data_IF_929990843663
#
_entry.id   IF_929990843663
#
_cell.length_a   1.000
_cell.length_b   1.000
_cell.length_c   1.000
_cell.angle_alpha   90.00
_cell.angle_beta   90.00
_cell.angle_gamma   90.00
#
_symmetry.space_group_name_H-M   'P 1'
#
loop_
_entity.id
_entity.type
_entity.pdbx_description
1 polymer ?
#
# COMPACT_ATOMS: atom_id res chain seq x y z
N UNK A 1 -12.44 5.74 -9.01
CA UNK A 1 -12.51 7.13 -8.46
C UNK A 1 -11.14 7.58 -8.80
N UNK A 2 -10.63 8.88 -8.97
CA UNK A 2 -9.42 9.21 -8.67
C UNK A 2 -9.01 9.90 -7.45
N UNK A 3 -7.77 9.98 -6.94
CA UNK A 3 -7.27 10.83 -5.83
C UNK A 3 -8.33 11.87 -5.23
N UNK A 4 -8.37 12.65 -6.53
CA UNK A 4 -9.08 14.09 -6.27
C UNK A 4 -10.30 13.46 -5.99
N UNK A 5 -10.97 12.40 -7.00
CA UNK A 5 -12.76 12.88 -6.25
C UNK A 5 -12.75 12.34 -4.94
N UNK A 6 -11.86 11.17 -4.49
CA UNK A 6 -11.80 11.14 -2.96
C UNK A 6 -11.89 11.68 -2.26
N UNK A 7 -10.32 12.94 -2.38
CA UNK A 7 -10.40 14.13 -1.41
C UNK A 7 -11.72 15.29 -2.15
N UNK A 8 -12.13 15.16 -2.77
CA UNK A 8 -13.49 16.03 -2.60
C UNK A 8 -14.83 15.40 -2.02
N UNK A 9 -14.86 13.85 -2.09
CA UNK A 9 -16.00 13.35 -1.35
C UNK A 9 -15.73 13.46 0.17
N UNK A 10 -14.11 13.54 0.43
CA UNK A 10 -13.91 13.63 1.92
C UNK A 10 -14.43 15.20 2.36
N UNK A 11 -14.39 16.13 1.76
CA UNK A 11 -14.44 17.68 1.86
C UNK A 11 -15.88 17.96 2.35
N UNK A 12 -16.77 17.23 1.14
CA UNK A 12 -17.95 16.93 1.08
C UNK A 12 -18.71 16.47 2.03
N UNK A 13 -18.67 15.01 2.84
CA UNK A 13 -18.50 14.70 3.75
C UNK A 13 -18.47 15.79 5.35
N UNK A 14 -17.52 16.28 5.37
CA UNK A 14 -16.94 17.16 6.36
C UNK A 14 -17.65 18.28 6.41
N UNK A 15 -18.40 18.90 5.23
CA UNK A 15 -19.26 19.85 4.85
C UNK A 15 -20.86 19.38 5.33
N UNK A 16 -20.90 18.58 4.81
CA UNK A 16 -23.08 18.26 4.98
C UNK A 16 -22.82 18.13 6.45
N UNK A 17 -21.87 17.51 7.28
CA UNK A 17 -22.07 17.52 8.33
C UNK A 17 -21.49 18.01 9.73
N UNK A 18 -20.83 19.32 8.98
CA UNK A 18 -20.30 20.22 10.12
C UNK A 18 -19.26 20.07 10.61
N UNK A 19 -18.52 19.30 10.46
CA UNK A 19 -17.28 18.73 10.88
C UNK A 19 -16.01 19.90 10.94
N UNK A 20 -15.97 20.82 10.31
CA UNK A 20 -14.92 21.62 10.26
C UNK A 20 -14.10 22.00 12.05
N UNK A 21 -15.35 22.59 12.53
CA UNK A 21 -15.03 23.14 13.81
C UNK A 21 -14.42 21.76 15.03
N UNK A 22 -15.08 20.96 14.95
CA UNK A 22 -14.46 19.93 15.66
C UNK A 22 -13.02 19.30 15.07
N UNK A 23 -12.66 20.22 13.73
CA UNK A 23 -11.76 19.19 13.94
C UNK A 23 -10.08 19.99 13.76
N UNK A 24 -8.82 19.70 14.57
CA UNK A 24 -8.00 20.42 14.41
C UNK A 24 -7.09 20.26 13.82
N UNK A 25 -6.11 20.73 12.84
CA UNK A 25 -5.07 20.18 11.68
C UNK A 25 -4.02 20.92 12.63
N UNK A 26 -2.79 20.52 11.94
CA UNK A 26 -1.56 20.56 12.20
C UNK A 26 -1.37 20.50 13.64
N UNK A 27 -1.99 19.26 14.56
CA UNK A 27 -2.15 18.88 15.70
C UNK A 27 -1.59 17.57 16.07
N UNK A 28 -0.50 17.12 15.66
CA UNK A 28 0.40 15.90 16.06
C UNK A 28 -0.15 15.08 17.23
N UNK A 29 -0.65 14.30 17.60
CA UNK A 29 -0.65 13.70 18.89
C UNK A 29 0.83 12.73 19.31
N UNK A 30 1.09 13.41 20.46
CA UNK A 30 2.32 13.16 20.97
C UNK A 30 2.44 11.89 22.29
N UNK A 31 1.42 11.83 22.74
CA UNK A 31 0.99 11.14 24.14
C UNK A 31 -0.36 11.14 24.19
N UNK A 32 -0.97 10.08 24.98
CA UNK A 32 -2.38 9.95 25.31
C UNK A 32 -2.16 9.15 26.89
N UNK A 33 -2.83 9.78 27.96
CA UNK A 33 -2.53 9.06 29.18
C UNK A 33 -3.83 9.10 29.88
N UNK A 34 -3.88 7.59 30.57
CA UNK A 34 -5.20 7.37 31.43
C UNK A 34 -5.03 7.55 32.74
N UNK A 35 -5.93 8.59 33.12
CA UNK A 35 -6.15 8.89 34.54
C UNK A 35 -6.63 8.07 35.46
N UNK A 36 -7.17 7.34 35.95
CA UNK A 36 -7.71 6.08 36.97
C UNK A 36 -8.69 6.66 38.14
N UNK A 37 -8.02 7.99 38.00
CA UNK A 37 -9.09 8.36 39.48
C UNK A 37 -9.96 9.53 38.65
N UNK A 38 -9.99 9.29 37.41
CA UNK A 38 -10.75 10.83 37.09
C UNK A 38 -11.68 9.96 35.46
N UNK A 39 -10.99 8.55 35.47
CA UNK A 39 -11.69 8.04 34.57
C UNK A 39 -11.07 8.84 32.91
N UNK A 40 -10.27 8.91 32.83
CA UNK A 40 -10.39 9.84 31.63
C UNK A 40 -8.93 9.79 30.88
N UNK A 41 -9.29 10.02 29.34
CA UNK A 41 -7.82 10.47 28.84
C UNK A 41 -7.82 11.31 28.83
N UNK A 42 -6.33 12.20 28.94
CA UNK A 42 -5.52 12.92 28.23
C UNK A 42 -4.94 12.80 27.45
N UNK A 43 -4.69 13.39 26.17
CA UNK A 43 -3.92 13.82 25.30
C UNK A 43 -3.39 14.81 24.73
N UNK A 44 -1.82 14.90 24.54
CA UNK A 44 -0.87 15.65 24.33
C UNK A 44 -0.34 15.86 22.90
N UNK A 45 -0.84 16.97 22.07
CA UNK A 45 0.04 17.68 20.81
C UNK A 45 1.25 17.52 20.91
N UNK A 46 2.07 17.90 19.73
CA UNK A 46 3.54 18.70 19.61
C UNK A 46 3.64 20.14 20.07
N UNK A 47 2.80 20.91 19.97
CA UNK A 47 2.78 22.18 20.52
C UNK A 47 2.65 22.13 22.19
N UNK A 48 1.81 20.79 22.81
CA UNK A 48 1.77 20.87 24.42
C UNK A 48 0.65 20.77 24.65
N UNK A 49 -0.24 21.40 23.44
CA UNK A 49 -2.12 21.42 24.11
C UNK A 49 -2.47 20.31 24.64
N UNK A 50 -3.31 20.49 25.40
CA UNK A 50 -3.71 19.11 26.28
C UNK A 50 -5.31 18.91 25.43
N UNK A 51 -5.97 17.66 25.48
CA UNK A 51 -7.63 17.86 26.01
C UNK A 51 -7.75 16.34 26.27
N UNK A 52 -8.64 16.49 27.55
CA UNK A 52 -9.67 15.25 28.10
C UNK A 52 -11.11 15.00 27.90
N UNK A 53 -10.74 13.29 27.74
CA UNK A 53 -12.14 12.82 27.31
C UNK A 53 -12.07 11.75 27.95
N UNK A 54 -13.32 11.38 28.11
CA UNK A 54 -13.80 10.06 28.55
C UNK A 54 -13.48 8.73 27.50
N UNK A 55 -13.68 8.71 25.98
CA UNK A 55 -13.17 8.03 25.30
C UNK A 55 -12.49 8.58 24.51
N UNK A 56 -11.45 7.59 24.08
CA UNK A 56 -10.40 7.89 23.03
C UNK A 56 -10.22 6.99 21.63
N UNK A 57 -10.58 7.47 20.81
CA UNK A 57 -11.09 6.68 19.34
C UNK A 57 -9.52 6.74 18.19
N UNK A 58 -8.91 5.87 18.51
CA UNK A 58 -7.34 6.20 17.33
C UNK A 58 -7.71 5.56 16.29
N UNK A 59 -8.13 6.72 15.52
CA UNK A 59 -8.62 6.70 14.32
C UNK A 59 -7.69 7.31 13.16
N UNK A 60 -6.21 6.49 13.76
CA UNK A 60 -4.54 7.12 13.28
C UNK A 60 -4.72 6.36 11.46
N UNK A 61 -5.39 5.45 11.12
CA UNK A 61 -4.54 4.62 9.98
C UNK A 61 -3.42 3.73 10.08
N UNK A 62 -3.56 2.74 9.24
CA UNK A 62 -2.35 1.51 8.86
C UNK A 62 -1.48 1.76 8.32
N UNK A 63 -1.42 3.30 7.74
CA UNK A 63 -0.83 3.65 6.48
C UNK A 63 -0.50 5.07 6.60
N UNK A 64 0.15 5.87 8.16
CA UNK A 64 -0.12 6.83 8.44
C UNK A 64 1.78 6.92 8.84
N UNK A 65 2.27 5.84 9.39
CA UNK A 65 3.41 6.37 9.66
C UNK A 65 4.76 6.03 8.67
N UNK A 66 5.19 7.09 8.02
CA UNK A 66 6.42 7.17 6.51
C UNK A 66 7.09 6.20 7.02
N UNK A 67 7.99 5.28 5.71
CA UNK A 67 9.06 4.68 6.54
C UNK A 67 10.49 5.53 5.48
N UNK A 68 10.99 6.32 6.14
CA UNK A 68 12.05 6.44 5.31
C UNK A 68 13.10 6.04 5.66
N UNK A 69 13.87 5.31 4.66
CA UNK A 69 15.17 4.19 4.32
C UNK A 69 16.24 5.34 5.25
N UNK A 70 16.87 4.80 6.12
CA UNK A 70 18.57 5.56 6.46
C UNK A 70 19.33 5.28 5.49
N UNK A 71 19.51 5.42 4.67
CA UNK A 71 20.30 5.31 3.04
C UNK A 71 21.60 6.17 3.68
N UNK A 72 22.75 5.89 3.51
CA UNK A 72 23.85 6.48 4.00
C UNK A 72 24.22 7.93 2.84
N UNK A 73 24.69 9.01 3.56
CA UNK A 73 24.63 10.05 2.47
C UNK A 73 23.24 10.63 1.73
N UNK A 74 21.89 9.88 2.07
CA UNK A 74 20.83 10.53 1.68
C UNK A 74 20.63 12.21 1.89
N UNK A 75 21.37 12.78 2.65
CA UNK A 75 21.01 13.80 3.59
C UNK A 75 22.07 14.91 2.42
N UNK A 76 23.23 14.23 1.65
CA UNK A 76 23.85 15.26 0.93
C UNK A 76 23.44 15.38 -0.65
N UNK A 77 22.73 14.60 -0.98
CA UNK A 77 22.08 14.38 -2.20
C UNK A 77 22.08 15.94 -3.20
N UNK A 78 22.22 16.25 -4.00
CA UNK A 78 22.42 17.67 -4.47
C UNK A 78 20.78 18.21 -4.82
N UNK A 79 19.83 17.10 -5.22
CA UNK A 79 18.87 17.05 -6.07
C UNK A 79 17.48 16.61 -4.98
N UNK A 80 16.77 17.13 -5.23
CA UNK A 80 15.41 16.61 -4.68
C UNK A 80 14.74 15.00 -4.02
N UNK A 81 14.56 14.94 -2.99
CA UNK A 81 14.09 13.57 -2.93
C UNK A 81 12.90 14.09 -1.97
N UNK A 82 11.87 13.22 -2.86
CA UNK A 82 10.23 12.82 -2.52
C UNK A 82 10.05 11.49 -2.03
N UNK A 83 8.81 11.69 -1.43
CA UNK A 83 8.43 10.28 -0.66
C UNK A 83 7.03 10.01 -0.85
N UNK A 84 7.03 8.61 -1.76
CA UNK A 84 5.35 8.73 -2.19
C UNK A 84 4.33 9.37 -1.30
N UNK A 85 4.40 8.95 0.32
CA UNK A 85 3.90 9.45 1.40
C UNK A 85 3.88 10.61 1.64
N UNK A 86 4.51 11.38 1.24
CA UNK A 86 4.58 13.07 1.29
C UNK A 86 4.71 14.08 -0.31
N UNK A 87 4.17 13.30 -1.09
CA UNK A 87 3.89 14.46 -2.21
C UNK A 87 3.96 15.63 -2.35
N UNK A 88 4.02 16.30 -2.92
CA UNK A 88 3.91 17.90 -2.91
C UNK A 88 2.66 17.82 -3.20
N UNK A 89 1.26 18.90 -2.63
CA UNK A 89 0.14 19.21 -3.24
C UNK A 89 0.38 19.45 -4.82
N UNK A 90 1.08 20.64 -4.94
CA UNK A 90 1.37 20.80 -6.40
C UNK A 90 2.10 20.04 -7.88
N UNK A 91 2.15 18.72 -7.02
CA UNK A 91 2.96 17.62 -7.71
C UNK A 91 4.40 17.92 -8.40
N UNK A 92 4.95 16.76 -9.06
CA UNK A 92 5.95 17.14 -9.41
C UNK A 92 6.20 16.94 -11.10
N UNK A 93 7.35 17.84 -11.34
CA UNK A 93 7.54 17.61 -13.21
C UNK A 93 8.72 17.37 -12.98
N UNK A 94 9.26 15.64 -14.07
CA UNK A 94 9.80 15.12 -14.11
C UNK A 94 10.60 15.47 -15.40
N UNK A 95 9.86 16.41 -16.07
CA UNK A 95 10.29 16.68 -17.11
C UNK A 95 11.96 17.04 -17.98
N UNK A 96 12.60 15.91 -18.37
CA UNK A 96 13.93 16.16 -19.26
C UNK A 96 15.00 15.73 -17.67
N UNK A 97 14.36 15.57 -16.56
CA UNK A 97 15.46 14.87 -15.59
C UNK A 97 15.78 13.30 -15.70
N UNK A 98 16.81 12.74 -15.27
CA UNK A 98 17.29 11.84 -14.71
C UNK A 98 16.97 11.14 -13.86
N UNK A 99 15.88 10.51 -12.88
CA UNK A 99 15.22 10.22 -12.10
C UNK A 99 15.17 8.48 -11.53
N UNK A 100 16.00 8.51 -10.33
CA UNK A 100 15.55 7.01 -9.34
C UNK A 100 14.65 7.33 -8.76
N UNK A 101 13.89 5.98 -8.63
CA UNK A 101 12.86 5.45 -8.17
C UNK A 101 12.93 4.34 -7.21
N UNK A 102 13.29 4.26 -5.91
CA UNK A 102 13.67 3.21 -4.85
C UNK A 102 12.05 2.22 -4.26
N UNK A 103 12.23 0.99 -4.89
CA UNK A 103 11.22 0.67 -4.54
C UNK A 103 9.70 0.12 -5.71
N UNK A 104 9.56 -0.90 -5.63
CA UNK A 104 8.57 -1.47 -6.55
C UNK A 104 7.04 -2.21 -5.35
N UNK A 105 6.96 -1.72 -4.48
CA UNK A 105 5.80 -2.13 -3.80
C UNK A 105 4.32 -1.22 -4.60
N UNK A 106 2.82 -1.54 -4.17
CA UNK A 106 2.17 -0.82 -4.20
C UNK A 106 2.13 0.80 -5.08
N UNK A 107 2.91 1.64 -4.29
CA UNK A 107 3.39 3.14 -4.72
C UNK A 107 3.80 3.40 -5.86
N UNK A 108 5.40 1.99 -5.73
CA UNK A 108 6.23 2.45 -6.84
C UNK A 108 5.52 2.10 -8.23
N UNK A 109 4.57 0.63 -8.15
CA UNK A 109 4.06 0.09 -9.40
C UNK A 109 3.21 1.45 -9.74
N UNK A 110 2.35 2.24 -9.10
CA UNK A 110 1.52 2.79 -9.53
C UNK A 110 2.46 4.29 -10.24
N UNK A 111 3.40 4.85 -9.49
CA UNK A 111 4.33 6.04 -9.94
C UNK A 111 5.56 5.64 -10.90
N UNK A 112 5.59 4.29 -11.43
CA UNK A 112 6.95 4.29 -12.04
C UNK A 112 6.32 4.65 -13.64
N UNK A 113 5.23 4.05 -14.22
CA UNK A 113 4.59 4.15 -15.25
C UNK A 113 4.95 5.76 -15.51
N UNK A 114 3.79 7.09 -14.64
CA UNK A 114 3.69 7.98 -14.93
C UNK A 114 5.46 8.71 -14.76
N UNK A 115 5.97 8.44 -14.02
CA UNK A 115 7.36 9.13 -13.98
C UNK A 115 8.49 9.19 -15.53
N UNK A 116 7.75 7.89 -16.00
CA UNK A 116 8.56 6.98 -17.02
C UNK A 116 8.10 8.22 -18.72
N UNK A 117 6.96 8.61 -18.71
CA UNK A 117 6.42 9.44 -19.60
C UNK A 117 7.08 10.29 -19.82
N UNK A 118 7.63 11.38 -18.49
CA UNK A 118 7.95 12.39 -18.39
C UNK A 118 9.24 12.29 -18.26
N UNK A 119 10.50 11.40 -17.49
CA UNK A 119 11.89 11.68 -17.22
C UNK A 119 12.33 11.29 -18.77
N UNK A 120 13.35 12.11 -18.25
CA UNK A 120 14.67 11.39 -19.67
C UNK A 120 14.67 10.18 -19.33
N UNK A 121 15.47 9.67 -18.25
CA UNK A 121 15.81 8.82 -17.52
C UNK A 121 15.36 8.30 -16.56
N UNK A 122 14.69 7.19 -16.26
CA UNK A 122 14.41 6.49 -15.06
C UNK A 122 15.13 5.31 -14.76
N UNK A 123 15.62 5.48 -13.83
CA UNK A 123 16.45 3.87 -12.96
C UNK A 123 15.36 3.77 -11.68
N UNK A 124 15.40 2.32 -12.05
CA UNK A 124 13.82 1.29 -10.68
C UNK A 124 14.81 1.05 -10.28
N UNK A 125 14.91 0.90 -8.64
CA UNK A 125 15.77 0.08 -7.98
C UNK A 125 15.26 -0.66 -7.04
N UNK A 126 14.67 -2.17 -7.78
CA UNK A 126 14.65 -3.21 -7.02
C UNK A 126 14.89 -4.03 -5.97
N UNK A 127 14.19 -4.40 -5.18
CA UNK A 127 14.82 -5.56 -3.68
C UNK A 127 14.04 -6.38 -4.17
N UNK A 128 12.52 -6.65 -4.10
CA UNK A 128 12.38 -7.28 -4.58
C UNK A 128 10.73 -7.67 -5.72
N UNK A 129 10.60 -8.14 -6.28
CA UNK A 129 9.66 -8.33 -7.43
C UNK A 129 8.09 -8.40 -6.49
N UNK A 130 7.18 -7.79 -7.41
CA UNK A 130 5.50 -8.24 -6.93
C UNK A 130 4.63 -8.52 -8.19
N UNK A 131 4.01 -9.13 -7.39
CA UNK A 131 2.92 -9.78 -8.30
C UNK A 131 1.89 -8.55 -8.62
N UNK A 132 1.58 -8.27 -9.98
CA UNK A 132 0.51 -6.89 -10.51
C UNK A 132 0.32 -7.16 -11.37
N UNK A 133 -1.33 -7.50 -10.64
CA UNK A 133 -2.60 -7.92 -11.87
C UNK A 133 -2.27 -6.04 -12.76
N UNK A 134 -2.90 -6.09 -13.94
CA UNK A 134 -3.74 -5.19 -14.92
C UNK A 134 -5.13 -4.55 -14.13
N UNK A 135 -4.82 -2.74 -13.68
CA UNK A 135 -5.68 -2.26 -13.38
C UNK A 135 -7.04 -1.80 -14.01
N UNK A 136 -6.58 -1.89 -15.66
CA UNK A 136 -7.50 -1.51 -16.94
C UNK A 136 -8.42 -0.25 -16.17
N UNK A 137 -7.74 0.72 -15.45
CA UNK A 137 -8.39 2.10 -15.12
C UNK A 137 -8.80 2.84 -16.47
N UNK A 138 -10.41 3.05 -16.58
CA UNK A 138 -10.95 3.69 -17.56
C UNK A 138 -12.24 4.66 -17.06
N UNK A 139 -12.87 5.83 -17.80
CA UNK A 139 -13.44 6.49 -17.32
C UNK A 139 -14.76 5.33 -17.46
N UNK A 140 -15.51 5.46 -16.25
CA UNK A 140 -17.08 4.39 -16.48
C UNK A 140 -18.17 5.05 -17.30
N UNK A 141 -18.88 5.07 -18.35
CA UNK A 141 -19.70 4.91 -18.88
C UNK A 141 -20.85 5.31 -18.26
N UNK A 142 -21.74 6.57 -18.29
CA UNK A 142 -22.36 6.90 -18.00
C UNK A 142 -24.01 5.76 -18.12
N UNK A 143 -24.43 5.03 -19.06
CA UNK A 143 -25.14 3.87 -18.56
C UNK A 143 -24.73 2.97 -17.47
N UNK A 144 -23.13 2.80 -17.75
CA UNK A 144 -22.54 1.81 -16.39
C UNK A 144 -22.91 1.96 -14.96
N UNK A 145 -22.70 3.63 -14.70
CA UNK A 145 -22.81 4.32 -13.60
C UNK A 145 -24.27 4.30 -13.32
N UNK A 146 -25.43 4.72 -14.27
CA UNK A 146 -26.60 4.59 -13.71
C UNK A 146 -27.15 3.07 -13.53
N UNK A 147 -26.85 1.99 -14.32
CA UNK A 147 -27.21 0.68 -14.01
C UNK A 147 -26.43 0.05 -12.41
N UNK A 148 -25.37 0.36 -12.36
CA UNK A 148 -24.55 0.36 -11.17
C UNK A 148 -25.45 1.18 -9.62
N UNK A 149 -25.97 2.12 -10.28
CA UNK A 149 -26.67 3.49 -8.40
C UNK A 149 -27.78 2.55 -8.36
N UNK A 150 -28.59 2.01 -9.90
CA UNK A 150 -30.11 1.01 -9.69
C UNK A 150 -29.78 -0.24 -8.73
N UNK A 151 -28.63 -0.80 -8.87
CA UNK A 151 -28.44 -2.09 -8.18
C UNK A 151 -27.81 -1.55 -6.75
N UNK A 152 -27.50 -0.76 -6.50
CA UNK A 152 -26.48 -0.69 -4.85
C UNK A 152 -27.16 -1.18 -4.05
N UNK A 153 -28.63 -1.31 -3.40
CA UNK A 153 -29.38 -2.24 -2.45
C UNK A 153 -28.66 -4.04 -2.66
N UNK A 154 -28.89 -4.35 -3.40
CA UNK A 154 -28.18 -5.64 -3.65
C UNK A 154 -26.49 -5.83 -3.99
N UNK A 155 -26.07 -5.04 -4.54
CA UNK A 155 -24.74 -4.86 -4.63
C UNK A 155 -24.07 -4.64 -3.24
N UNK A 156 -24.54 -4.10 -2.39
CA UNK A 156 -24.19 -3.89 -0.80
C UNK A 156 -24.28 -4.91 -0.22
N UNK A 157 -25.43 -5.55 -0.34
CA UNK A 157 -25.82 -6.89 0.10
C UNK A 157 -24.93 -8.06 -0.13
N UNK A 158 -24.88 -8.38 -1.43
CA UNK A 158 -23.47 -9.14 -1.57
C UNK A 158 -22.06 -8.96 -1.17
N UNK A 159 -21.93 -7.56 -1.13
CA UNK A 159 -20.59 -6.89 -0.57
C UNK A 159 -20.40 -7.55 0.90
N UNK A 160 -21.66 -7.39 1.79
CA UNK A 160 -21.95 -6.95 3.19
C UNK A 160 -21.81 -8.74 3.55
N UNK A 161 -22.00 -9.83 2.69
CA UNK A 161 -22.05 -10.92 2.86
C UNK A 161 -20.89 -11.94 2.34
N UNK A 162 -20.05 -11.36 2.13
CA UNK A 162 -18.55 -11.59 1.80
C UNK A 162 -17.52 -11.13 2.70
N UNK A 163 -16.63 -12.37 2.73
CA UNK A 163 -15.52 -12.22 3.36
C UNK A 163 -14.78 -11.06 3.90
N UNK A 164 -14.49 -10.34 2.95
CA UNK A 164 -14.05 -8.88 2.49
C UNK A 164 -14.96 -8.05 2.77
N UNK A 165 -16.01 -7.45 2.62
CA UNK A 165 -16.84 -6.73 2.26
C UNK A 165 -16.82 -6.01 0.29
N UNK A 166 -15.73 -6.98 0.07
CA UNK A 166 -15.90 -6.97 -1.67
C UNK A 166 -16.58 -8.00 -2.01
N UNK A 167 -18.02 -7.73 -3.00
CA UNK A 167 -18.12 -8.91 -4.18
C UNK A 167 -16.99 -9.49 -5.39
N UNK A 168 -16.10 -10.57 -5.18
CA UNK A 168 -15.93 -10.94 -6.05
C UNK A 168 -16.11 -12.36 -5.91
N UNK A 169 -16.70 -13.12 -7.41
CA UNK A 169 -17.27 -14.30 -7.06
C UNK A 169 -15.97 -15.32 -6.94
N UNK A 170 -15.77 -16.32 -6.43
CA UNK A 170 -15.33 -17.55 -6.87
C UNK A 170 -15.06 -18.03 -7.90
N UNK A 171 -14.22 -18.25 -8.76
CA UNK A 171 -14.71 -19.09 -10.04
C UNK A 171 -14.12 -20.49 -9.87
N UNK A 172 -13.56 -20.70 -9.57
CA UNK A 172 -13.22 -22.54 -8.97
C UNK A 172 -13.60 -22.70 -7.16
N UNK A 173 -13.77 -23.99 -6.77
CA UNK A 173 -13.63 -24.40 -5.57
C UNK A 173 -11.71 -25.09 -5.44
N UNK A 174 -11.37 -25.67 -6.54
CA UNK A 174 -9.80 -26.27 -6.65
C UNK A 174 -9.07 -25.54 -7.84
N UNK A 175 -8.03 -24.99 -8.02
CA UNK A 175 -7.23 -24.70 -9.21
C UNK A 175 -6.20 -26.03 -9.33
N UNK A 176 -6.19 -27.38 -8.25
CA UNK A 176 -5.49 -28.55 -8.88
C UNK A 176 -6.58 -29.35 -9.44
N UNK A 177 -7.42 -29.40 -8.58
CA UNK A 177 -8.82 -30.40 -9.74
C UNK A 177 -8.87 -29.79 -10.67
N UNK A 178 -8.90 -28.60 -11.45
CA UNK A 178 -9.61 -28.36 -12.30
C UNK A 178 -7.86 -28.69 -13.26
N UNK A 179 -8.76 -29.01 -14.78
CA UNK A 179 -7.47 -29.52 -15.74
C UNK A 179 -6.96 -27.98 -16.17
N UNK A 180 -5.49 -28.09 -16.74
CA UNK A 180 -4.95 -27.18 -17.42
C UNK A 180 -5.39 -25.76 -18.26
N UNK A 181 -6.81 -26.27 -18.79
CA UNK A 181 -7.66 -25.76 -20.20
C UNK A 181 -8.11 -25.11 -19.23
N UNK A 182 -9.13 -25.29 -18.30
CA UNK A 182 -10.10 -24.69 -17.19
C UNK A 182 -9.00 -23.48 -16.21
N UNK A 183 -7.77 -23.78 -16.07
CA UNK A 183 -7.29 -22.76 -14.94
C UNK A 183 -6.94 -21.66 -15.82
N UNK A 184 -6.22 -22.15 -17.26
CA UNK A 184 -6.15 -20.77 -17.98
C UNK A 184 -6.96 -20.04 -18.32
N UNK A 185 -7.98 -20.61 -19.18
CA UNK A 185 -9.75 -19.75 -19.20
C UNK A 185 -9.77 -18.78 -17.91
N UNK A 186 -9.87 -19.74 -16.85
CA UNK A 186 -10.48 -18.54 -15.68
C UNK A 186 -9.27 -17.89 -15.31
N UNK A 187 -8.02 -17.88 -15.32
CA UNK A 187 -6.96 -16.94 -15.22
C UNK A 187 -6.74 -16.37 -16.45
N UNK A 188 -7.33 -16.36 -17.74
CA UNK A 188 -7.51 -15.08 -18.51
C UNK A 188 -8.05 -14.21 -18.20
N UNK A 189 -9.55 -15.12 -18.19
CA UNK A 189 -10.86 -14.18 -18.03
C UNK A 189 -10.02 -13.08 -16.96
N UNK A 190 -9.49 -13.56 -15.87
CA UNK A 190 -9.26 -12.26 -14.41
C UNK A 190 -8.71 -11.60 -15.09
N UNK A 191 -7.11 -11.97 -15.58
CA UNK A 191 -6.42 -11.15 -16.14
C UNK A 191 -7.07 -9.60 -17.11
N UNK A 192 -7.86 -10.29 -17.70
CA UNK A 192 -8.65 -9.55 -18.49
C UNK A 192 -9.90 -8.55 -17.87
N UNK A 193 -10.35 -9.34 -16.77
CA UNK A 193 -11.16 -8.21 -15.92
C UNK A 193 -10.29 -7.43 -15.23
N UNK A 194 -9.18 -7.75 -14.84
CA UNK A 194 -7.84 -6.84 -13.66
C UNK A 194 -8.70 -6.48 -12.94
N UNK A 195 -7.07 -6.25 -11.80
CA UNK A 195 -7.67 -5.73 -10.26
C UNK A 195 -7.64 -6.68 -9.63
N UNK A 196 -8.45 -6.64 -8.45
CA UNK A 196 -8.05 -7.89 -7.25
C UNK A 196 -8.82 -8.96 -7.46
N UNK A 197 -9.65 -8.96 -8.91
CA UNK A 197 -10.46 -10.21 -8.81
C UNK A 197 -9.99 -11.39 -9.22
N UNK A 198 -8.86 -11.16 -9.54
CA UNK A 198 -7.41 -12.34 -9.91
C UNK A 198 -7.53 -13.09 -8.78
N UNK A 199 -7.27 -12.79 -7.25
CA UNK A 199 -7.16 -13.53 -6.23
C UNK A 199 -8.49 -14.68 -5.64
N UNK A 200 -9.58 -14.29 -6.99
CA UNK A 200 -10.72 -14.72 -6.15
C UNK A 200 -11.31 -16.24 -7.45
N UNK A 201 -9.78 -16.28 -8.44
CA UNK A 201 -9.95 -17.30 -9.52
C UNK A 201 -9.95 -18.62 -8.69
N UNK A 202 -9.71 -18.88 -7.78
CA UNK A 202 -9.91 -20.36 -6.69
C UNK A 202 -9.49 -19.93 -5.33
N UNK A 203 -10.55 -20.88 -4.89
CA UNK A 203 -10.79 -21.04 -3.32
C UNK A 203 -9.35 -21.49 -2.49
N UNK A 204 -8.51 -22.22 -3.00
CA UNK A 204 -7.26 -22.83 -2.55
C UNK A 204 -6.11 -22.03 -2.72
N UNK A 205 -6.12 -20.99 -3.24
CA UNK A 205 -4.70 -20.27 -3.25
C UNK A 205 -4.35 -20.35 -1.83
N UNK A 206 -4.47 -19.91 -1.10
CA UNK A 206 -4.28 -19.77 0.47
C UNK A 206 -3.84 -21.33 1.25
N UNK A 207 -4.54 -22.39 0.76
CA UNK A 207 -4.01 -23.49 1.15
C UNK A 207 -3.41 -24.60 0.91
N UNK A 208 -3.05 -24.78 -0.47
CA UNK A 208 -2.42 -25.18 -0.97
C UNK A 208 -1.48 -24.41 -2.02
N UNK A 209 -0.06 -24.90 -2.13
CA UNK A 209 1.08 -24.39 -2.36
C UNK A 209 1.12 -24.66 -3.95
N UNK A 210 0.40 -25.91 -3.97
CA UNK A 210 0.24 -26.47 -5.55
C UNK A 210 -0.69 -25.64 -6.27
N UNK A 211 -1.49 -25.49 -5.55
CA UNK A 211 -2.55 -24.51 -6.01
C UNK A 211 -1.91 -23.31 -7.00
N UNK A 212 -1.35 -22.41 -5.53
CA UNK A 212 -0.79 -20.73 -5.55
C UNK A 212 0.34 -21.00 -7.06
N UNK A 213 1.01 -22.18 -7.26
CA UNK A 213 1.99 -22.22 -7.95
C UNK A 213 1.47 -21.89 -9.49
N UNK A 214 0.26 -22.71 -9.91
CA UNK A 214 -0.24 -22.77 -10.83
C UNK A 214 -0.51 -20.86 -11.43
N UNK A 215 -1.19 -20.37 -10.71
CA UNK A 215 -1.51 -18.92 -10.56
C UNK A 215 -0.14 -17.59 -11.02
N UNK A 216 0.78 -18.25 -10.05
CA UNK A 216 2.14 -17.59 -9.95
C UNK A 216 2.77 -18.21 -11.02
N UNK A 217 2.72 -18.91 -12.15
CA UNK A 217 3.34 -19.66 -12.94
C UNK A 217 2.46 -18.78 -14.17
N UNK A 218 1.09 -18.62 -14.24
CA UNK A 218 0.67 -18.11 -15.37
C UNK A 218 1.23 -16.26 -15.30
N UNK A 219 1.19 -15.80 -14.12
CA UNK A 219 1.30 -14.35 -14.16
C UNK A 219 2.54 -13.98 -14.56
N UNK A 220 3.64 -14.98 -14.36
CA UNK A 220 5.38 -15.20 -14.56
C UNK A 220 5.58 -15.34 -16.19
N UNK A 221 4.46 -16.18 -17.01
CA UNK A 221 4.55 -15.97 -18.23
C UNK A 221 3.57 -14.94 -18.85
N UNK A 222 2.42 -14.39 -18.14
CA UNK A 222 2.20 -13.01 -18.84
C UNK A 222 3.23 -11.81 -18.73
N UNK A 223 4.63 -11.78 -17.42
CA UNK A 223 5.94 -10.75 -17.54
C UNK A 223 6.53 -10.88 -19.23
N UNK A 224 6.85 -12.41 -18.68
CA UNK A 224 7.83 -12.78 -20.04
C UNK A 224 6.97 -12.43 -21.32
N UNK A 225 5.79 -12.42 -21.52
CA UNK A 225 5.04 -12.18 -22.93
C UNK A 225 4.96 -10.27 -23.01
N UNK A 226 4.84 -9.80 -21.89
CA UNK A 226 5.01 -8.54 -22.23
C UNK A 226 6.02 -7.77 -22.19
N UNK A 227 7.30 -8.15 -21.47
CA UNK A 227 8.43 -7.41 -21.41
C UNK A 227 9.49 -8.12 -22.40
N UNK A 228 9.85 -7.17 -23.04
CA UNK A 228 11.06 -7.99 -24.02
C UNK A 228 12.08 -8.41 -24.00
N UNK A 229 13.02 -7.76 -23.38
CA UNK A 229 14.03 -7.99 -22.53
C UNK A 229 14.24 -9.07 -21.91
N UNK A 230 14.21 -10.27 -22.13
CA UNK A 230 14.12 -11.81 -21.28
C UNK A 230 15.09 -11.51 -19.61
N UNK A 231 16.21 -10.55 -19.27
CA UNK A 231 16.98 -10.92 -18.07
C UNK A 231 15.80 -9.71 -17.64
N UNK A 232 15.29 -8.71 -17.85
CA UNK A 232 14.43 -7.94 -17.48
C UNK A 232 13.09 -8.45 -16.87
N UNK A 233 12.46 -9.26 -17.93
CA UNK A 233 11.33 -10.08 -17.35
C UNK A 233 11.69 -11.22 -16.03
N UNK A 234 12.54 -11.65 -16.15
CA UNK A 234 13.24 -12.84 -15.08
C UNK A 234 13.14 -11.92 -13.77
N UNK A 235 14.05 -10.63 -13.59
CA UNK A 235 13.66 -9.99 -12.73
C UNK A 235 12.79 -9.30 -11.80
N UNK A 236 11.43 -9.09 -13.21
CA UNK A 236 9.91 -8.75 -12.57
C UNK A 236 9.48 -10.00 -12.00
N UNK A 237 9.60 -10.84 -12.55
CA UNK A 237 9.18 -12.34 -12.19
C UNK A 237 8.95 -13.05 -10.88
N UNK A 238 7.94 -13.07 -9.75
CA UNK A 238 8.20 -12.79 -8.51
C UNK A 238 8.47 -14.50 -8.33
N UNK A 239 9.52 -14.50 -6.82
CA UNK A 239 9.95 -15.43 -6.87
C UNK A 239 9.14 -16.32 -5.10
N UNK A 240 8.40 -15.54 -4.55
CA UNK A 240 7.30 -15.48 -3.67
C UNK A 240 6.85 -16.06 -4.41
N UNK A 241 5.63 -16.88 -3.09
CA UNK A 241 3.95 -17.54 -3.44
C UNK A 241 3.43 -16.63 -3.51
N UNK A 242 1.96 -16.07 -4.87
CA UNK A 242 1.04 -15.35 -5.05
C UNK A 242 0.31 -14.96 -3.35
N UNK A 243 0.05 -13.55 -3.28
CA UNK A 243 -0.57 -13.28 -2.18
C UNK A 243 0.21 -13.31 -1.02
N UNK A 244 1.51 -13.81 -0.94
CA UNK A 244 2.62 -13.80 0.74
C UNK A 244 2.53 -12.13 0.47
N UNK A 245 2.08 -11.22 -0.25
CA UNK A 245 2.54 -10.43 -0.19
C UNK A 245 1.45 -9.33 -0.83
N UNK A 246 0.76 -8.19 -0.30
CA UNK A 246 -0.55 -7.68 -1.00
C UNK A 246 -0.37 -7.26 -2.57
N UNK A 247 -0.87 -8.08 -3.41
CA UNK A 247 -1.06 -7.98 -5.15
C UNK A 247 -1.36 -6.60 -5.15
N UNK A 248 -0.71 -6.29 -5.90
CA UNK A 248 -0.38 -4.68 -6.13
C UNK A 248 -0.93 -4.62 -8.14
N UNK A 249 -1.76 -3.77 -8.30
CA UNK A 249 -2.81 -3.29 -9.19
C UNK A 249 -2.11 -1.63 -9.99
N UNK A 250 -1.52 -2.21 -11.22
CA UNK A 250 -0.93 -1.22 -11.92
C UNK A 250 -1.53 -1.06 -13.93
N UNK A 251 -0.81 0.00 -13.88
CA UNK A 251 -1.59 0.78 -15.39
C UNK A 251 -0.46 0.63 -15.95
N UNK A 252 -0.40 -0.21 -17.13
CA UNK A 252 1.02 -0.05 -18.01
C UNK A 252 2.64 -0.24 -17.02
N UNK A 253 2.28 -1.11 -15.98
CA UNK A 253 3.59 -0.92 -15.63
C UNK A 253 4.76 -2.34 -15.58
N UNK A 254 4.26 -3.33 -16.12
CA UNK A 254 5.29 -4.22 -16.69
C UNK A 254 5.74 -3.74 -18.73
N UNK A 255 4.83 -3.07 -19.13
CA UNK A 255 4.74 -2.37 -20.67
C UNK A 255 6.40 -1.16 -20.17
N UNK A 256 6.05 -0.45 -19.41
CA UNK A 256 6.91 0.20 -18.81
C UNK A 256 8.51 0.10 -18.72
N UNK A 257 8.58 -0.98 -18.79
CA UNK A 257 10.11 -1.80 -18.89
C UNK A 257 10.35 -2.44 -20.27
N UNK A 258 9.84 -2.37 -21.72
CA UNK A 258 10.07 -1.52 -22.66
C UNK A 258 10.29 -0.69 -23.25
N UNK A 259 10.14 0.58 -22.49
CA UNK A 259 10.99 1.93 -22.41
C UNK A 259 12.25 1.99 -22.87
N UNK A 260 12.78 2.93 -23.93
CA UNK A 260 14.50 2.82 -23.72
C UNK A 260 15.04 3.55 -22.70
N UNK A 261 14.15 4.80 -22.19
CA UNK A 261 14.50 5.54 -20.79
C UNK A 261 14.49 4.78 -19.73
N UNK A 262 13.91 3.23 -19.41
CA UNK A 262 13.80 2.87 -18.22
C UNK A 262 14.85 1.43 -18.14
N UNK A 263 15.57 1.50 -16.78
CA UNK A 263 16.47 0.49 -16.37
C UNK A 263 15.87 0.38 -15.38
N UNK A 264 15.84 -1.15 -15.37
CA UNK A 264 15.33 -1.77 -14.12
C UNK A 264 16.65 -2.27 -13.34
N UNK A 265 16.96 -2.24 -12.08
CA UNK A 265 18.42 -2.31 -11.38
C UNK A 265 18.08 -3.41 -9.69
N UNK A 266 18.72 -4.67 -9.81
CA UNK A 266 18.33 -5.10 -8.99
C UNK A 266 19.34 -5.01 -7.66
N UNK A 267 18.91 -4.71 -6.77
CA UNK A 267 19.42 -4.60 -5.47
C UNK A 267 18.82 -5.21 -4.08
N UNK A 268 18.46 -6.89 -4.37
CA UNK A 268 18.16 -7.69 -3.81
C UNK A 268 19.96 -8.77 -3.55
N UNK A 269 20.43 -8.08 -3.68
CA UNK A 269 21.86 -9.35 -3.84
C UNK A 269 22.66 -8.01 -3.04
N UNK A 270 23.26 -7.18 -4.01
CA UNK A 270 23.74 -5.99 -4.00
C UNK A 270 23.11 -4.51 -3.57
N UNK A 271 23.04 -4.43 -2.31
CA UNK A 271 22.44 -3.26 -1.66
C UNK A 271 22.84 -2.22 -2.07
N UNK A 272 21.80 -0.69 -1.77
CA UNK A 272 22.14 0.55 -2.01
C UNK A 272 23.49 0.94 -1.08
N UNK A 273 24.81 0.83 -1.64
CA UNK A 273 25.64 1.37 -0.65
C UNK A 273 25.56 2.54 0.03
N UNK A 274 25.31 3.90 -0.93
CA UNK A 274 24.88 5.11 -0.44
C UNK A 274 24.34 6.13 -1.74
N UNK A 275 24.18 6.99 -0.80
CA UNK A 275 23.46 8.29 -1.67
C UNK A 275 24.43 9.46 -1.91
N UNK A 276 25.05 9.46 -3.18
CA UNK A 276 26.24 10.35 -3.64
C UNK A 276 25.65 11.85 -3.80
N UNK A 277 26.41 12.89 -3.68
CA UNK A 277 25.53 14.44 -4.33
C UNK A 277 24.87 14.52 -5.59
N UNK A 278 25.57 13.27 -6.52
CA UNK A 278 25.35 13.16 -7.52
C UNK A 278 24.32 11.68 -7.97
N UNK A 279 24.24 11.11 -6.98
CA UNK A 279 23.40 9.89 -7.57
C UNK A 279 23.49 8.39 -6.81
N UNK A 280 23.09 7.76 -6.81
CA UNK A 280 22.78 6.43 -6.05
C UNK A 280 23.70 5.13 -6.34
N UNK A 281 24.65 4.92 -5.60
CA UNK A 281 25.76 3.94 -5.65
C UNK A 281 25.33 2.75 -5.19
N UNK A 282 25.52 1.65 -6.24
CA UNK A 282 25.24 -0.30 -5.91
C UNK A 282 26.64 -0.64 -5.88
N UNK A 283 27.16 -1.33 -5.11
CA UNK A 283 28.82 -2.11 -5.65
C UNK A 283 29.37 -0.84 -6.27
N UNK A 284 30.29 -1.12 -7.38
CA UNK A 284 31.29 -0.48 -7.61
C UNK A 284 30.31 0.90 -8.75
N UNK A 285 29.09 1.10 -8.92
CA UNK A 285 28.54 1.60 -10.08
C UNK A 285 27.69 2.61 -9.75
N UNK A 286 27.62 3.69 -9.85
CA UNK A 286 26.95 5.15 -9.90
C UNK A 286 26.24 5.43 -10.54
N UNK A 287 24.92 5.36 -10.30
CA UNK A 287 23.79 5.94 -11.13
C UNK A 287 23.49 7.03 -11.17
N UNK A 288 23.94 8.66 -11.72
CA UNK A 288 23.86 9.80 -11.83
C UNK A 288 21.94 9.87 -12.15
N UNK A 289 21.53 10.83 -11.37
CA UNK A 289 20.33 11.13 -11.16
C UNK A 289 20.12 12.97 -10.68
N UNK A 290 19.34 13.17 -11.45
CA UNK A 290 18.65 14.93 -10.66
C UNK A 290 17.56 14.56 -9.33
N UNK A 291 16.64 13.67 -9.91
CA UNK A 291 16.13 13.80 -8.70
C UNK A 291 15.97 12.26 -8.11
N UNK A 292 15.35 11.61 -6.61
CA UNK A 292 15.25 10.48 -5.74
C UNK A 292 13.61 10.45 -5.49
N UNK A 293 12.88 9.42 -6.11
CA UNK A 293 11.89 9.02 -5.69
C UNK A 293 11.62 8.15 -4.41
N UNK A 294 11.36 8.01 -3.41
CA UNK A 294 11.40 6.84 -2.28
C UNK A 294 9.78 6.53 -2.21
N UNK A 295 9.45 5.19 -2.91
CA UNK A 295 8.33 4.19 -3.06
C UNK A 295 8.85 3.68 -2.16
N UNK A 296 9.05 3.35 -1.03
CA UNK A 296 10.18 2.48 0.63
C UNK A 296 8.69 2.60 1.80
N UNK A 297 7.59 3.09 1.25
CA UNK A 297 6.02 2.40 1.67
C UNK A 297 6.21 2.99 3.24
N UNK A 298 5.47 2.26 4.31
CA UNK A 298 4.96 2.52 5.50
C UNK A 298 5.66 1.91 6.41
N UNK A 299 6.17 2.33 7.90
CA UNK A 299 5.84 1.65 8.91
C UNK A 299 4.66 1.08 9.08
N UNK A 300 4.19 0.21 8.75
CA UNK A 300 2.43 -0.43 8.83
C UNK A 300 1.61 -1.10 9.70
N UNK A 301 0.38 -0.98 9.91
CA UNK A 301 -0.13 -1.81 10.73
C UNK A 301 -0.17 -1.00 12.44
N UNK A 302 1.05 -0.63 12.94
CA UNK A 302 1.21 -0.60 14.41
C UNK A 302 1.86 1.00 14.10
N UNK A 303 2.82 1.05 13.50
CA UNK A 303 3.38 2.38 13.48
C UNK A 303 3.27 3.45 13.57
N UNK A 304 1.87 4.10 13.27
CA UNK A 304 1.31 5.37 13.96
C UNK A 304 1.15 5.23 15.71
N UNK A 305 0.66 3.97 15.90
CA UNK A 305 0.14 4.23 17.31
C UNK A 305 1.59 3.89 18.37
N UNK A 306 2.38 3.40 17.72
CA UNK A 306 3.60 2.99 18.51
C UNK A 306 4.47 4.64 18.37
N UNK A 307 4.05 5.54 17.70
CA UNK A 307 5.18 6.54 17.71
C UNK A 307 4.25 7.18 19.24
N UNK A 308 3.24 7.25 19.15
CA UNK A 308 2.69 8.17 20.29
C UNK A 308 2.87 7.19 21.68
N UNK A 309 3.10 8.04 22.87
CA UNK A 309 3.69 7.60 23.73
C UNK A 309 2.08 7.73 24.61
N UNK A 310 1.86 5.87 24.50
CA UNK A 310 -0.08 5.70 24.92
C UNK A 310 0.65 5.20 26.07
N UNK A 311 -0.31 5.32 27.65
CA UNK A 311 0.05 5.03 28.72
C UNK A 311 -1.62 4.36 29.14
N UNK A 312 -1.84 3.42 29.66
CA UNK A 312 -2.86 2.92 30.19
C UNK A 312 -2.77 2.80 31.62
N UNK A 313 -3.81 1.76 32.09
CA UNK A 313 -3.15 1.54 33.53
C UNK A 313 -2.50 0.80 34.29
N UNK A 314 -1.92 1.46 35.36
CA UNK A 314 -0.85 1.10 36.19
C UNK A 314 0.62 1.98 35.43
N UNK A 315 0.45 2.76 34.21
CA UNK A 315 0.92 3.24 33.49
C UNK A 315 1.32 2.14 32.37
N UNK A 316 0.96 1.65 31.89
CA UNK A 316 1.01 0.19 30.96
C UNK A 316 1.23 1.15 29.75
N UNK A 317 2.47 0.58 29.08
CA UNK A 317 2.97 1.00 27.39
C UNK A 317 1.87 0.08 27.17
N UNK A 318 1.49 0.88 25.86
CA UNK A 318 1.65 0.27 24.80
C UNK A 318 2.21 -0.41 23.62
N UNK A 319 3.56 0.67 23.80
CA UNK A 319 5.13 0.14 22.88
C UNK A 319 5.64 -1.34 23.68
N UNK A 320 5.60 -1.28 24.59
CA UNK A 320 5.99 -2.23 25.29
C UNK A 320 5.06 -3.64 25.42
N UNK A 321 3.53 -3.32 25.52
CA UNK A 321 2.73 -4.86 25.00
C UNK A 321 2.85 -5.31 23.92
N UNK A 322 2.88 -4.54 23.36
CA UNK A 322 2.99 -4.87 21.84
C UNK A 322 4.80 -5.04 20.97
N UNK A 323 5.72 -5.95 21.83
CA UNK A 323 7.42 -5.37 21.60
C UNK A 323 7.30 -6.48 20.79
N UNK A 324 6.71 -7.63 21.04
CA UNK A 324 7.09 -9.16 20.50
C UNK A 324 5.87 -9.34 19.25
N UNK A 325 4.33 -8.74 19.60
CA UNK A 325 3.33 -8.76 18.54
C UNK A 325 2.14 -7.92 18.97
N UNK A 326 1.51 -7.26 18.41
CA UNK A 326 0.54 -6.31 18.63
C UNK A 326 -0.58 -7.38 18.44
N UNK A 327 -1.27 -6.84 19.78
CA UNK A 327 -2.22 -7.87 20.07
C UNK A 327 -3.39 -7.00 20.38
N UNK A 328 -4.87 -6.99 19.98
CA UNK A 328 -6.27 -6.34 20.17
C UNK A 328 -7.19 -7.47 20.11
N UNK A 329 -8.01 -6.96 21.08
CA UNK A 329 -9.59 -7.88 20.83
C UNK A 329 -10.49 -7.36 19.79
N UNK A 330 -10.53 -8.05 19.14
CA UNK A 330 -11.26 -8.00 17.55
C UNK A 330 -10.92 -7.36 16.57
N UNK A 331 -9.45 -6.42 16.88
CA UNK A 331 -8.77 -5.26 16.25
C UNK A 331 -9.10 -3.88 16.65
N UNK A 332 -10.36 -3.85 17.68
CA UNK A 332 -10.75 -2.57 18.48
C UNK A 332 -10.32 -2.27 20.03
N UNK A 333 -10.18 -3.21 20.85
CA UNK A 333 -9.84 -3.13 21.95
C UNK A 333 -8.48 -3.11 22.53
N UNK A 334 -7.88 -2.87 23.76
CA UNK A 334 -6.71 -3.77 24.03
C UNK A 334 -7.01 -3.86 25.54
N UNK A 335 -6.43 -4.90 26.90
CA UNK A 335 -6.01 -4.96 27.84
C UNK A 335 -5.85 -3.56 28.50
N UNK A 336 -5.62 -2.95 29.88
CA UNK A 336 -5.26 -1.98 30.19
C UNK A 336 -5.37 -0.69 29.65
N UNK A 337 -6.03 -0.46 28.93
CA UNK A 337 -6.59 0.33 27.98
C UNK A 337 -7.47 0.93 27.80
N UNK A 338 -8.63 1.30 28.88
CA UNK A 338 -10.01 1.19 29.51
C UNK A 338 -10.35 2.51 28.46
N UNK A 339 -11.63 2.41 27.75
CA UNK A 339 -12.04 3.27 27.05
C UNK A 339 -11.45 3.81 25.90
N UNK A 340 -10.50 3.17 25.85
CA UNK A 340 -10.00 3.54 24.24
C UNK A 340 -9.77 2.40 23.15
N UNK A 341 -10.66 2.77 22.04
CA UNK A 341 -10.73 2.18 20.53
C UNK A 341 -9.92 2.32 19.61
N UNK A 342 -9.72 1.08 18.84
CA UNK A 342 -8.98 1.54 17.55
C UNK A 342 -9.47 1.07 16.29
N UNK A 343 -9.51 2.34 15.26
CA UNK A 343 -10.03 1.98 14.33
C UNK A 343 -9.29 0.75 13.15
N UNK A 344 -9.31 -0.19 12.54
CA UNK A 344 -8.66 -1.19 12.14
C UNK A 344 -7.24 -1.91 12.37
N UNK A 345 -7.54 -1.99 13.69
CA UNK A 345 -6.16 -2.16 14.17
C UNK A 345 -6.17 -3.62 14.21
N UNK A 346 -4.57 -4.12 14.88
CA UNK A 346 -4.45 -5.15 14.87
C UNK A 346 -5.71 -6.56 15.31
N UNK A 347 -5.53 -7.47 13.95
CA UNK A 347 -6.56 -8.55 13.92
C UNK A 347 -7.91 -8.22 13.67
N UNK A 348 -7.67 -7.12 12.84
CA UNK A 348 -9.08 -6.62 12.42
C UNK A 348 -9.17 -7.25 10.89
N UNK A 349 -10.19 -7.74 10.29
CA UNK A 349 -10.80 -8.17 9.17
C UNK A 349 -10.09 -7.41 8.13
N UNK A 350 -10.17 -6.24 7.94
CA UNK A 350 -9.97 -5.35 6.69
C UNK A 350 -8.43 -5.31 6.26
N UNK A 351 -7.39 -5.57 7.63
CA UNK A 351 -5.84 -4.64 7.74
C UNK A 351 -4.95 -6.56 7.57
N UNK A 352 -5.30 -7.25 8.61
CA UNK A 352 -4.37 -8.93 8.54
C UNK A 352 -5.02 -9.80 7.98
N UNK A 353 -5.84 -9.59 7.16
CA UNK A 353 -6.41 -10.77 5.96
C UNK A 353 -6.24 -10.64 4.86
N UNK A 354 -5.15 -9.18 4.26
CA UNK A 354 -4.91 -9.38 3.04
C UNK A 354 -3.13 -9.21 3.02
N UNK A 355 -2.51 -9.45 3.77
CA UNK A 355 -1.43 -9.92 4.60
C UNK A 355 -0.65 -11.20 3.93
#
# INVERSE_FOLDING_TARGET
>A
PSQQELHAYAKHVADRFELWPDIQFDSPVEKARWSEEDQTWTVTTGDGTQMTARYCIMATGCLSSVNTPKFKGLENFSGPVHHTARWPDGGVDFTGQRVAVIGTGSSGVQSIPVIAEQAAELTVFQRTANYVIPAHNRSLDPAEVAEIKANYPELRAKASASFSGNYFPVGGPSAVAASEEERNREYESRWQTGGLAFMAAYADFMTSEEANETASEFIRNKIRGIVKDPATAELLAPKQLFMCKRLCVGTDYYETYNRENVTLVDVSETVIDEILPEGVRVGEAVYEVDAIVLATGFDAMTGALKRIDIRGVEDASLRDLWEDAPRAYLGLAISKFPNMFIITGPGSPSVLTNM
#
